data_IF_042624767597
#
_entry.id   IF_042624767597
#
_cell.length_a   1.000
_cell.length_b   1.000
_cell.length_c   1.000
_cell.angle_alpha   90.00
_cell.angle_beta   90.00
_cell.angle_gamma   90.00
#
_symmetry.space_group_name_H-M   'P 1'
#
loop_
_entity.id
_entity.type
_entity.pdbx_description
1 polymer ?
#
# COMPACT_ATOMS: atom_id res chain seq x y z
N UNK A 1 -55.59 14.90 38.48
CA UNK A 1 -55.05 13.74 37.94
C UNK A 1 -53.17 14.37 37.65
N UNK A 2 -52.35 13.83 38.47
CA UNK A 2 -51.39 14.50 38.76
C UNK A 2 -50.56 13.45 38.22
N UNK A 3 -50.06 13.21 36.77
CA UNK A 3 -49.01 12.47 36.44
C UNK A 3 -47.62 12.73 36.66
N UNK A 4 -47.28 11.70 37.61
CA UNK A 4 -45.71 11.47 37.97
C UNK A 4 -44.97 11.32 37.09
N UNK A 5 -44.37 11.78 36.23
CA UNK A 5 -43.36 11.83 35.01
C UNK A 5 -42.22 10.69 36.18
N UNK A 6 -42.14 9.49 36.32
CA UNK A 6 -40.77 8.93 36.50
C UNK A 6 -39.46 9.50 35.97
N UNK A 7 -38.97 10.49 35.92
CA UNK A 7 -37.65 10.58 35.48
C UNK A 7 -36.93 9.11 35.99
N UNK A 8 -36.05 8.80 34.46
CA UNK A 8 -35.00 7.86 35.37
C UNK A 8 -34.29 8.49 35.85
N UNK A 9 -33.37 7.98 36.59
CA UNK A 9 -32.03 8.15 37.52
C UNK A 9 -30.94 9.07 36.64
N UNK A 10 -30.73 10.15 37.18
CA UNK A 10 -29.45 10.11 36.29
C UNK A 10 -28.06 9.62 36.03
N UNK A 11 -27.97 8.86 37.54
CA UNK A 11 -27.03 7.68 37.31
C UNK A 11 -27.11 6.38 36.17
N UNK A 12 -29.14 6.22 36.06
CA UNK A 12 -28.68 4.87 35.24
C UNK A 12 -28.72 5.09 34.09
N UNK A 13 -29.23 6.86 33.70
CA UNK A 13 -28.92 6.74 32.35
C UNK A 13 -27.38 7.30 32.05
N UNK A 14 -26.41 7.47 32.78
CA UNK A 14 -25.22 7.79 32.58
C UNK A 14 -24.66 6.52 32.54
N UNK A 15 -24.57 5.71 33.30
CA UNK A 15 -24.20 4.11 32.83
C UNK A 15 -24.83 3.63 31.40
N UNK A 16 -26.17 3.90 30.84
CA UNK A 16 -26.42 3.74 29.26
C UNK A 16 -25.79 4.43 29.09
N UNK A 17 -25.50 5.67 28.68
CA UNK A 17 -24.31 6.58 28.16
C UNK A 17 -23.49 5.79 28.02
N UNK A 18 -22.58 5.34 29.24
CA UNK A 18 -21.19 5.17 28.71
C UNK A 18 -21.31 3.91 27.85
N UNK A 19 -22.35 2.73 28.22
CA UNK A 19 -21.95 2.20 27.93
C UNK A 19 -22.62 2.02 26.37
N UNK A 20 -23.41 2.78 25.65
CA UNK A 20 -23.48 3.09 24.58
C UNK A 20 -22.60 3.69 23.85
N UNK A 21 -21.73 5.06 24.67
CA UNK A 21 -20.41 5.51 24.23
C UNK A 21 -19.13 4.40 23.41
N UNK A 22 -18.99 3.19 24.21
CA UNK A 22 -18.35 1.93 24.35
C UNK A 22 -18.80 1.45 23.07
N UNK A 23 -19.79 0.94 23.16
CA UNK A 23 -20.36 0.10 21.70
C UNK A 23 -20.48 0.89 20.60
N UNK A 24 -20.39 2.56 20.57
CA UNK A 24 -20.13 2.99 18.90
C UNK A 24 -18.69 3.18 18.78
N UNK A 25 -17.73 3.34 19.96
CA UNK A 25 -16.54 3.34 19.67
C UNK A 25 -15.76 2.55 19.20
N UNK A 26 -16.46 0.83 19.60
CA UNK A 26 -16.31 0.06 19.43
C UNK A 26 -16.22 -0.88 17.63
N UNK A 27 -17.68 -0.46 17.40
CA UNK A 27 -18.54 -0.25 16.18
C UNK A 27 -17.62 0.69 15.02
N UNK A 28 -17.21 1.57 15.42
CA UNK A 28 -16.30 2.89 14.71
C UNK A 28 -14.76 1.92 14.61
N UNK A 29 -14.22 1.31 15.22
CA UNK A 29 -13.03 1.07 15.09
C UNK A 29 -12.98 -0.36 14.14
N UNK A 30 -14.13 -1.16 14.38
CA UNK A 30 -13.96 -2.48 13.38
C UNK A 30 -14.17 -1.98 12.20
N UNK A 31 -15.12 -0.68 11.94
CA UNK A 31 -15.16 -0.54 10.42
C UNK A 31 -13.99 0.19 10.13
N UNK A 32 -13.24 1.07 10.49
CA UNK A 32 -11.79 1.44 10.37
C UNK A 32 -11.19 0.75 9.66
N UNK A 33 -11.07 -0.28 10.45
CA UNK A 33 -9.97 -1.78 10.41
C UNK A 33 -10.99 -2.47 9.19
N UNK A 34 -11.74 -2.53 9.02
CA UNK A 34 -12.34 -3.41 7.88
C UNK A 34 -12.65 -2.79 6.35
N UNK A 35 -12.57 -1.43 6.63
CA UNK A 35 -12.49 -0.41 5.10
C UNK A 35 -10.50 -0.31 5.10
N UNK A 36 -9.75 -0.38 6.12
CA UNK A 36 -8.41 -0.10 5.70
C UNK A 36 -7.80 -1.67 5.43
N UNK A 37 -7.96 -3.27 6.01
CA UNK A 37 -8.25 -4.04 5.05
C UNK A 37 -8.73 -4.29 3.81
N UNK A 38 -9.81 -3.48 3.32
CA UNK A 38 -10.70 -4.10 2.19
C UNK A 38 -9.55 -3.31 0.96
N UNK A 39 -9.37 -1.84 1.30
CA UNK A 39 -8.57 -0.62 0.75
C UNK A 39 -7.22 -1.53 0.80
N UNK A 40 -6.28 -1.71 1.50
CA UNK A 40 -5.21 -2.88 1.38
C UNK A 40 -5.83 -3.70 0.38
N UNK A 41 -6.48 -4.95 0.15
CA UNK A 41 -7.15 -6.22 -0.39
C UNK A 41 -6.72 -5.24 -2.22
N UNK A 42 -7.75 -4.33 -2.05
CA UNK A 42 -8.02 -3.52 -3.66
C UNK A 42 -6.38 -3.04 -4.12
N UNK A 43 -5.40 -2.34 -3.15
CA UNK A 43 -4.18 -1.99 -3.92
C UNK A 43 -3.53 -3.67 -4.20
N UNK A 44 -3.77 -4.66 -3.33
CA UNK A 44 -2.91 -5.47 -3.38
C UNK A 44 -3.19 -6.16 -4.81
N UNK A 45 -4.39 -6.68 -5.32
CA UNK A 45 -5.01 -7.01 -6.48
C UNK A 45 -4.74 -6.44 -7.42
N UNK A 46 -4.21 -4.91 -7.81
CA UNK A 46 -3.86 -4.11 -8.38
C UNK A 46 -2.60 -3.95 -8.76
N UNK A 47 -1.98 -4.18 -7.96
CA UNK A 47 -0.27 -4.43 -7.50
C UNK A 47 -0.10 -6.17 -8.52
N UNK A 48 -0.83 -6.88 -8.15
CA UNK A 48 -0.69 -8.58 -8.98
C UNK A 48 -1.10 -8.07 -10.15
N UNK A 49 -2.16 -7.18 -10.41
CA UNK A 49 -2.85 -7.31 -11.87
C UNK A 49 -1.55 -6.66 -12.88
N UNK A 50 -1.07 -5.08 -12.11
CA UNK A 50 -0.07 -4.56 -12.92
C UNK A 50 1.51 -5.80 -12.98
N UNK A 51 1.69 -6.49 -12.54
CA UNK A 51 2.92 -7.94 -12.44
C UNK A 51 2.62 -8.57 -13.03
N UNK A 52 1.18 -9.12 -13.35
CA UNK A 52 1.07 -10.01 -14.44
C UNK A 52 0.77 -9.76 -15.21
N UNK A 53 0.58 -8.33 -15.55
CA UNK A 53 0.54 -7.93 -16.93
C UNK A 53 1.94 -7.27 -17.74
N UNK A 54 3.11 -7.04 -17.02
CA UNK A 54 4.02 -6.66 -17.00
C UNK A 54 5.16 -7.94 -17.49
N UNK A 55 4.84 -8.82 -16.38
CA UNK A 55 5.26 -10.07 -16.99
C UNK A 55 4.94 -10.62 -18.37
N UNK A 56 3.49 -10.57 -18.94
CA UNK A 56 2.84 -10.61 -19.87
C UNK A 56 3.28 -9.93 -21.43
N UNK A 57 3.39 -8.11 -20.97
CA UNK A 57 3.87 -7.68 -22.02
C UNK A 57 5.48 -7.25 -22.10
N UNK A 58 5.92 -8.23 -21.30
CA UNK A 58 7.57 -8.10 -21.38
C UNK A 58 8.21 -9.51 -21.06
N UNK A 59 7.43 -10.83 -21.29
CA UNK A 59 7.54 -12.08 -21.41
C UNK A 59 9.10 -11.69 -22.60
N UNK A 60 10.55 -12.41 -21.76
CA UNK A 60 11.55 -13.03 -22.02
C UNK A 60 12.60 -11.56 -22.02
N UNK A 61 12.09 -10.49 -20.96
CA UNK A 61 12.77 -9.40 -21.07
C UNK A 61 13.72 -9.85 -20.10
N UNK A 62 13.36 -10.03 -18.95
CA UNK A 62 14.43 -10.39 -18.07
C UNK A 62 15.28 -9.50 -17.28
N UNK A 63 16.68 -10.03 -17.17
CA UNK A 63 18.02 -9.11 -16.43
C UNK A 63 18.66 -8.21 -17.76
N UNK A 64 17.94 -8.50 -19.32
CA UNK A 64 19.13 -8.39 -20.48
C UNK A 64 18.48 -7.46 -21.28
N UNK A 65 17.17 -6.93 -21.27
CA UNK A 65 16.48 -6.27 -22.19
C UNK A 65 15.49 -5.28 -21.60
N UNK A 66 16.09 -3.91 -21.63
CA UNK A 66 15.37 -2.69 -21.14
C UNK A 66 13.48 -2.46 -21.35
N UNK A 67 13.08 -3.07 -19.83
CA UNK A 67 11.62 -2.19 -19.91
C UNK A 67 10.82 -0.89 -21.18
N UNK A 68 11.33 -0.39 -22.28
CA UNK A 68 11.73 0.43 -22.52
C UNK A 68 10.05 0.46 -23.05
N UNK A 69 8.92 1.87 -22.58
CA UNK A 69 8.17 1.95 -23.04
C UNK A 69 6.95 1.97 -21.98
N UNK A 70 7.04 0.89 -20.71
CA UNK A 70 6.67 0.94 -19.54
C UNK A 70 6.06 2.13 -18.90
N UNK A 71 4.69 2.10 -18.67
CA UNK A 71 4.41 3.25 -18.08
C UNK A 71 3.21 3.11 -17.05
N UNK A 72 2.58 3.76 -16.57
CA UNK A 72 1.18 3.39 -15.40
C UNK A 72 -0.09 3.57 -17.13
N UNK A 73 0.66 4.69 -17.81
CA UNK A 73 -0.41 4.67 -19.16
C UNK A 73 -1.06 3.41 -19.87
N UNK A 74 0.63 2.48 -20.15
CA UNK A 74 0.06 1.81 -20.91
C UNK A 74 -0.31 0.25 -20.14
N UNK A 75 -0.48 0.07 -18.90
CA UNK A 75 -0.54 -0.32 -17.93
C UNK A 75 -2.40 -0.42 -17.56
N UNK A 76 -2.06 1.06 -17.80
CA UNK A 76 -3.81 0.97 -17.84
C UNK A 76 -4.66 0.65 -18.73
N UNK A 77 -4.50 0.92 -20.00
CA UNK A 77 -4.56 0.28 -21.45
C UNK A 77 -5.08 -1.19 -21.17
N UNK A 78 -3.91 -2.17 -20.94
CA UNK A 78 -4.05 -2.98 -20.52
C UNK A 78 -4.68 -4.20 -19.31
N UNK A 79 -5.41 -2.91 -18.52
CA UNK A 79 -5.87 -3.56 -17.67
C UNK A 79 -7.07 -2.19 -17.53
N UNK A 80 -8.71 -3.06 -17.30
CA UNK A 80 -10.02 -2.39 -17.27
C UNK A 80 -9.63 -2.11 -15.80
N UNK A 81 -10.97 -0.51 -15.66
CA UNK A 81 -10.64 0.16 -14.54
C UNK A 81 -9.96 0.38 -14.08
N UNK A 82 -8.91 0.83 -14.21
CA UNK A 82 -7.49 1.40 -13.65
C UNK A 82 -7.48 3.02 -13.99
N UNK A 83 -7.88 3.66 -12.49
CA UNK A 83 -7.72 5.02 -12.93
C UNK A 83 -6.35 5.37 -12.48
N UNK A 84 -5.44 6.61 -13.70
CA UNK A 84 -5.11 7.43 -13.60
C UNK A 84 -4.97 8.71 -12.95
N UNK A 85 -4.49 9.43 -12.16
CA UNK A 85 -4.17 10.78 -11.51
C UNK A 85 -4.29 11.39 -12.93
N UNK A 86 -4.94 12.62 -12.81
CA UNK A 86 -4.50 13.40 -13.83
C UNK A 86 -3.20 14.23 -14.19
N UNK A 87 -2.77 14.95 -12.77
CA UNK A 87 -1.75 15.53 -12.12
C UNK A 87 -0.66 15.10 -12.36
N UNK A 88 -0.14 13.84 -12.21
CA UNK A 88 0.69 12.99 -11.76
C UNK A 88 1.05 11.86 -12.87
N UNK A 89 0.19 10.94 -13.47
CA UNK A 89 -0.01 10.08 -14.47
C UNK A 89 0.29 8.79 -13.45
N UNK A 90 -0.13 8.75 -12.07
CA UNK A 90 0.05 7.59 -11.04
C UNK A 90 -1.10 6.68 -11.20
N UNK A 91 -1.28 5.61 -10.86
CA UNK A 91 -2.60 4.68 -11.03
C UNK A 91 -2.93 5.22 -9.23
N UNK A 92 -4.15 5.58 -9.42
CA UNK A 92 -4.74 5.93 -8.31
C UNK A 92 -5.29 4.56 -7.39
N UNK A 93 -5.18 4.61 -6.31
CA UNK A 93 -5.73 3.61 -5.07
C UNK A 93 -6.37 4.06 -4.37
N UNK A 94 -7.99 2.89 -3.70
CA UNK A 94 -8.39 3.48 -2.48
C UNK A 94 -7.05 4.14 -1.43
N UNK A 95 -7.58 5.24 -0.22
CA UNK A 95 -6.65 5.31 0.57
C UNK A 95 -5.27 6.36 0.41
N UNK A 96 -6.08 7.11 -0.73
CA UNK A 96 -5.45 7.96 -1.31
C UNK A 96 -3.28 7.92 -1.12
N UNK A 97 -3.34 6.26 -1.80
CA UNK A 97 -2.03 6.02 -2.48
C UNK A 97 -1.73 5.71 -3.99
N UNK A 98 -0.75 6.42 -4.92
CA UNK A 98 -0.80 6.50 -5.58
C UNK A 98 0.29 4.90 -5.56
N UNK A 99 0.15 4.45 -7.40
CA UNK A 99 0.92 3.42 -7.71
C UNK A 99 1.91 3.73 -8.86
N UNK A 100 3.05 4.06 -8.93
CA UNK A 100 4.25 4.12 -9.71
C UNK A 100 4.75 2.85 -10.63
N UNK A 101 4.85 2.71 -12.24
CA UNK A 101 5.42 2.00 -12.59
C UNK A 101 6.48 2.21 -13.69
N UNK A 102 7.60 2.18 -13.39
CA UNK A 102 8.54 2.29 -14.07
C UNK A 102 9.59 1.76 -14.43
N UNK A 103 10.61 1.35 -15.56
CA UNK A 103 11.80 0.82 -16.30
C UNK A 103 12.51 1.77 -15.28
N UNK A 104 13.98 0.41 -14.89
CA UNK A 104 14.85 0.86 -13.97
C UNK A 104 15.95 0.02 -14.63
N UNK A 105 17.27 1.16 -15.05
CA UNK A 105 18.59 0.48 -15.55
C UNK A 105 19.24 0.56 -14.77
N UNK A 106 20.01 -0.97 -14.08
CA UNK A 106 20.88 -0.88 -13.16
C UNK A 106 21.78 -1.39 -13.52
N UNK A 107 23.49 -1.27 -12.52
CA UNK A 107 24.72 -1.74 -13.21
C UNK A 107 24.87 -3.27 -13.42
N UNK A 108 24.57 -3.40 -14.85
CA UNK A 108 24.92 -5.05 -15.07
C UNK A 108 23.55 -5.46 -15.87
N UNK A 109 22.81 -4.60 -15.61
CA UNK A 109 20.93 -5.24 -16.49
C UNK A 109 19.73 -4.23 -15.68
N UNK A 110 18.70 -5.07 -16.52
CA UNK A 110 17.35 -3.92 -16.14
C UNK A 110 16.45 -4.74 -15.48
N UNK A 111 15.63 -3.95 -14.93
CA UNK A 111 14.51 -4.27 -13.57
C UNK A 111 13.44 -3.03 -13.87
N UNK A 112 12.13 -3.80 -13.48
CA UNK A 112 11.52 -2.72 -13.71
C UNK A 112 10.42 -2.35 -12.00
N UNK A 113 10.24 -0.99 -11.65
CA UNK A 113 9.94 -0.97 -9.72
C UNK A 113 8.43 -0.55 -10.19
N UNK A 114 7.80 -0.66 -8.87
CA UNK A 114 6.52 -0.96 -8.62
C UNK A 114 6.89 0.04 -7.47
N UNK A 115 6.22 1.16 -7.57
CA UNK A 115 6.27 2.46 -6.72
C UNK A 115 5.07 2.64 -5.13
N UNK A 116 5.00 2.25 -4.24
CA UNK A 116 3.62 2.73 -3.09
C UNK A 116 3.68 4.01 -2.98
N UNK A 117 3.61 5.12 -3.27
CA UNK A 117 3.32 6.40 -2.89
C UNK A 117 2.13 6.93 -1.64
N UNK A 118 2.49 7.59 -0.78
CA UNK A 118 1.60 8.17 0.53
C UNK A 118 0.94 6.82 1.18
N UNK A 119 2.04 6.01 1.53
CA UNK A 119 1.42 5.39 2.25
C UNK A 119 1.58 5.16 3.90
N UNK A 120 0.49 5.42 4.89
CA UNK A 120 0.66 5.91 6.04
C UNK A 120 1.53 4.82 6.76
N UNK A 121 2.33 5.15 8.03
CA UNK A 121 3.24 4.39 8.65
C UNK A 121 2.80 3.45 9.53
N UNK A 122 1.48 3.50 9.91
CA UNK A 122 1.18 2.41 10.57
C UNK A 122 0.50 1.03 9.79
N UNK A 123 0.97 1.42 8.36
CA UNK A 123 0.81 0.11 7.42
C UNK A 123 1.81 -0.16 6.56
N UNK A 124 2.97 0.83 6.95
CA UNK A 124 4.37 0.42 6.27
C UNK A 124 4.94 -1.33 6.55
N UNK A 125 5.06 -1.76 7.37
CA UNK A 125 4.75 -3.14 7.76
C UNK A 125 4.05 -4.22 7.06
N UNK A 126 2.80 -4.15 6.72
CA UNK A 126 1.88 -4.39 6.07
C UNK A 126 2.01 -4.66 4.36
N UNK A 127 2.14 -3.25 3.92
CA UNK A 127 2.79 -3.20 2.44
C UNK A 127 4.03 -3.47 2.16
N UNK A 128 5.34 -3.77 2.76
CA UNK A 128 6.15 -4.15 2.72
C UNK A 128 6.14 -5.64 2.79
N UNK A 129 5.42 -6.35 3.43
CA UNK A 129 5.04 -7.85 3.36
C UNK A 129 4.45 -8.37 2.33
N UNK A 130 3.41 -7.57 2.10
CA UNK A 130 2.81 -7.81 0.59
C UNK A 130 3.72 -7.63 -0.73
N UNK A 131 5.10 -6.62 -0.63
CA UNK A 131 5.35 -6.43 -1.88
C UNK A 131 6.84 -7.20 -1.74
N UNK A 132 7.53 -7.75 -0.63
CA UNK A 132 8.32 -9.13 -0.52
C UNK A 132 7.72 -10.31 -1.03
N UNK A 133 6.29 -10.40 -0.48
CA UNK A 133 5.56 -11.99 -1.17
C UNK A 133 5.24 -12.01 -2.72
N UNK A 134 5.76 -11.05 -3.20
CA UNK A 134 5.49 -11.21 -4.65
C UNK A 134 6.66 -12.19 -5.44
N UNK A 135 7.69 -13.21 -4.55
CA UNK A 135 8.23 -14.24 -5.20
C UNK A 135 9.21 -14.13 -5.85
N UNK A 136 10.11 -15.20 -6.40
CA UNK A 136 11.43 -15.17 -7.10
C UNK A 136 11.65 -14.31 -8.05
N UNK A 137 10.66 -13.38 -8.64
CA UNK A 137 11.13 -11.98 -9.48
C UNK A 137 11.13 -10.84 -8.93
N UNK A 138 10.82 -10.56 -7.36
CA UNK A 138 11.86 -9.90 -6.43
C UNK A 138 12.84 -9.83 -6.50
N UNK A 139 13.77 -8.97 -6.22
CA UNK A 139 15.19 -8.26 -6.33
C UNK A 139 15.62 -7.37 -5.33
N UNK A 140 15.36 -6.32 -5.34
CA UNK A 140 15.46 -5.10 -4.49
C UNK A 140 14.34 -4.39 -4.48
N UNK A 141 14.48 -3.74 -3.16
CA UNK A 141 13.34 -2.52 -2.71
C UNK A 141 13.94 -1.34 -2.29
N UNK A 142 13.45 -0.25 -2.31
CA UNK A 142 13.90 0.81 -1.57
C UNK A 142 12.59 1.25 -0.16
N UNK A 143 13.18 2.27 0.28
CA UNK A 143 12.32 2.77 1.54
C UNK A 143 12.70 4.37 1.74
N UNK A 144 11.69 5.22 1.77
CA UNK A 144 12.00 6.54 1.88
C UNK A 144 10.73 7.26 2.52
N UNK A 145 11.08 7.99 3.43
CA UNK A 145 9.96 9.14 3.56
C UNK A 145 9.34 9.96 2.21
N UNK A 146 7.94 10.04 2.07
CA UNK A 146 7.72 10.84 0.76
C UNK A 146 8.72 12.44 0.68
N UNK A 147 9.33 12.01 -0.06
CA UNK A 147 10.40 13.28 -0.21
C UNK A 147 11.64 13.46 0.41
N UNK A 148 11.47 12.16 0.91
CA UNK A 148 13.89 12.40 1.29
C UNK A 148 14.18 11.03 0.51
N UNK A 149 15.99 11.03 1.00
CA UNK A 149 16.07 10.09 -0.37
C UNK A 149 15.78 8.88 0.37
N UNK A 150 16.57 7.73 -0.58
CA UNK A 150 16.18 6.46 -0.19
C UNK A 150 17.18 5.44 -0.24
N UNK A 151 16.55 4.71 1.18
CA UNK A 151 16.96 3.72 1.52
C UNK A 151 17.30 2.13 0.66
N UNK A 152 18.54 1.90 0.06
CA UNK A 152 18.50 0.21 -0.66
C UNK A 152 18.69 -0.65 0.09
N UNK A 153 18.18 -1.77 -0.43
CA UNK A 153 17.49 -3.02 0.56
C UNK A 153 18.30 -4.11 -0.77
N UNK A 154 19.44 -4.94 -0.49
CA UNK A 154 19.71 -5.75 -1.74
C UNK A 154 19.88 -7.33 -0.87
N UNK A 155 19.42 -8.00 -1.24
CA UNK A 155 19.60 -9.52 -0.98
C UNK A 155 18.81 -10.61 -0.86
N UNK A 156 18.81 -11.56 -0.19
CA UNK A 156 17.37 -12.42 -0.93
C UNK A 156 16.25 -11.91 -0.33
N UNK A 157 14.86 -12.08 -0.54
CA UNK A 157 14.22 -11.75 -0.21
C UNK A 157 13.53 -11.61 1.15
N UNK A 158 14.09 -12.88 1.98
CA UNK A 158 14.36 -12.84 3.18
C UNK A 158 14.52 -11.56 3.82
N UNK A 159 15.75 -11.46 3.47
CA UNK A 159 16.70 -10.41 4.42
C UNK A 159 16.19 -9.18 3.82
N UNK A 160 15.62 -8.81 2.58
CA UNK A 160 14.77 -7.86 2.08
C UNK A 160 13.55 -7.11 3.28
N UNK A 161 13.39 -8.64 3.36
CA UNK A 161 12.02 -8.57 4.15
C UNK A 161 12.22 -7.46 5.42
N UNK A 162 13.02 -8.41 6.51
CA UNK A 162 13.43 -7.59 7.46
C UNK A 162 13.96 -6.54 7.82
N UNK A 163 14.83 -6.10 6.51
CA UNK A 163 15.36 -4.59 6.21
C UNK A 163 14.41 -3.48 6.20
N UNK A 164 13.57 -4.12 5.25
CA UNK A 164 11.84 -3.23 5.37
C UNK A 164 11.61 -2.86 6.49
N UNK A 165 10.90 -3.82 7.48
CA UNK A 165 10.72 -3.64 8.76
C UNK A 165 11.60 -2.92 9.13
N UNK A 166 12.71 -3.51 10.05
CA UNK A 166 13.74 -2.10 10.68
C UNK A 166 13.14 -1.27 9.91
N UNK A 167 13.49 -0.57 9.07
CA UNK A 167 13.33 0.69 8.25
C UNK A 167 12.25 1.35 8.49
N UNK A 168 10.58 0.49 8.51
CA UNK A 168 9.32 0.84 9.00
C UNK A 168 9.43 1.46 10.40
N UNK A 169 10.05 0.99 11.20
CA UNK A 169 10.47 1.02 12.57
C UNK A 169 11.62 2.27 13.08
N UNK A 170 12.05 2.41 12.21
CA UNK A 170 12.97 3.93 12.13
C UNK A 170 12.27 5.06 11.78
N UNK A 171 11.52 5.14 10.59
CA UNK A 171 10.04 6.27 10.30
C UNK A 171 9.33 6.78 11.41
N UNK A 172 9.27 7.85 12.05
CA UNK A 172 8.38 8.64 13.26
C UNK A 172 7.26 9.01 12.59
N UNK A 173 7.26 9.60 11.73
CA UNK A 173 5.83 10.22 11.25
C UNK A 173 6.01 10.72 9.93
N UNK A 174 4.60 10.74 9.49
CA UNK A 174 3.58 11.21 7.90
C UNK A 174 3.49 9.80 7.13
N UNK A 175 4.08 9.61 6.11
CA UNK A 175 3.72 8.84 4.76
C UNK A 175 5.18 8.34 4.36
N UNK A 176 4.98 7.11 4.24
CA UNK A 176 6.96 6.55 3.51
C UNK A 176 6.43 5.98 1.92
N UNK A 177 6.97 6.45 1.14
CA UNK A 177 7.01 5.55 -0.12
C UNK A 177 8.04 4.66 -0.50
N UNK A 178 7.19 3.28 -0.66
CA UNK A 178 8.09 1.81 -0.53
C UNK A 178 8.08 1.41 -2.13
N UNK A 179 9.14 1.07 -2.27
CA UNK A 179 9.68 0.69 -3.81
C UNK A 179 10.11 -0.63 -4.11
N UNK A 180 9.62 -1.86 -5.17
CA UNK A 180 10.42 -2.93 -5.40
C UNK A 180 10.93 -3.14 -6.16
N UNK A 181 11.87 -3.70 -6.99
CA UNK A 181 12.50 -3.45 -8.31
C UNK A 181 11.87 -5.43 -8.31
N UNK A 182 11.95 -5.94 -9.55
CA UNK A 182 11.25 -6.81 -10.03
C UNK A 182 11.52 -7.25 -11.20
N UNK A 183 11.99 -8.43 -12.07
CA UNK A 183 12.36 -8.57 -13.27
C UNK A 183 11.10 -9.64 -13.69
N UNK A 184 11.06 -9.75 -14.96
CA UNK A 184 9.85 -11.05 -15.90
C UNK A 184 10.67 -11.95 -15.90
#
# INVERSE_FOLDING_TARGET
MNKTQRGLSLIEAAMVLALAAIVISGTMYYYQMAKENENRNKVMTTVMNIIATVNKLYIDYGFYKPYTGLSPALIQDAIPNIKLDKHNGYIIQPGGIYINVEPMSQNGGYLYTIELHNVPISQCENYSTMLTAIGGNFKKAWIGPTGQGWYPFNGTPQAIRAQLFGACQGITQGTVTIVAGLIT
#
